data_IF_999527055366
#
_entry.id   IF_999527055366
#
_cell.length_a   1.000
_cell.length_b   1.000
_cell.length_c   1.000
_cell.angle_alpha   90.00
_cell.angle_beta   90.00
_cell.angle_gamma   90.00
#
_symmetry.space_group_name_H-M   'P 1'
#
loop_
_entity.id
_entity.type
_entity.pdbx_description
1 polymer ?
#
# COMPACT_ATOMS: atom_id res chain seq x y z
N UNK A 1 4.47 -10.54 0.56
CA UNK A 1 4.37 -9.02 0.75
C UNK A 1 3.31 -8.22 -0.29
N UNK A 2 3.23 -6.91 0.32
CA UNK A 2 1.73 -6.49 -0.54
C UNK A 2 2.56 -5.25 -1.26
N UNK A 3 1.58 -4.49 -2.19
CA UNK A 3 2.39 -3.47 -2.67
C UNK A 3 1.52 -2.31 -2.13
N UNK A 4 2.61 -1.25 -1.46
CA UNK A 4 1.82 -0.32 -1.26
C UNK A 4 1.92 0.62 -2.32
N UNK A 5 0.69 1.83 -2.40
CA UNK A 5 0.58 2.97 -3.35
C UNK A 5 1.27 4.06 -2.39
N UNK A 6 2.53 4.74 -2.38
CA UNK A 6 2.38 5.85 -1.32
C UNK A 6 2.60 7.12 -2.21
N UNK A 7 1.96 7.73 -1.73
CA UNK A 7 1.97 9.37 -2.07
C UNK A 7 2.94 10.17 -1.29
N UNK A 8 3.76 11.21 -2.26
CA UNK A 8 4.74 12.05 -1.58
C UNK A 8 4.85 13.31 -2.69
N UNK A 9 4.74 14.26 -1.64
CA UNK A 9 4.51 15.92 -2.11
C UNK A 9 6.47 16.06 -2.29
N UNK A 10 6.52 16.18 -3.53
CA UNK A 10 8.00 16.37 -3.60
C UNK A 10 8.33 17.80 -3.83
N UNK A 11 7.47 18.77 -3.54
CA UNK A 11 7.85 20.22 -3.80
C UNK A 11 6.74 20.83 -2.84
N UNK A 12 6.47 20.45 -1.20
CA UNK A 12 5.75 20.81 -0.55
C UNK A 12 5.88 22.77 -0.49
N UNK A 13 6.84 23.62 -0.92
CA UNK A 13 7.50 25.12 -1.31
C UNK A 13 6.70 25.67 -2.76
N UNK A 14 6.34 24.68 -3.13
CA UNK A 14 6.46 24.90 -4.14
C UNK A 14 7.07 25.87 -5.25
N UNK A 15 8.28 25.58 -4.89
CA UNK A 15 9.47 26.35 -5.18
C UNK A 15 10.21 25.88 -6.86
N UNK A 16 9.88 24.09 -7.24
CA UNK A 16 10.18 24.05 -8.80
C UNK A 16 9.80 24.53 -9.79
N UNK A 17 10.68 24.68 -10.69
CA UNK A 17 10.10 25.02 -12.30
C UNK A 17 9.60 24.05 -13.00
N UNK A 18 8.69 23.74 -13.84
CA UNK A 18 8.75 22.86 -14.43
C UNK A 18 9.73 22.10 -15.32
N UNK A 19 10.63 22.80 -15.79
CA UNK A 19 12.04 22.12 -15.83
C UNK A 19 12.74 20.85 -15.13
N UNK A 20 12.56 21.32 -14.13
CA UNK A 20 12.99 20.56 -12.50
C UNK A 20 12.40 19.39 -12.20
N UNK A 21 11.08 19.47 -12.07
CA UNK A 21 9.75 18.54 -11.62
C UNK A 21 10.29 17.65 -13.28
N UNK A 22 10.09 18.10 -14.11
CA UNK A 22 10.58 16.78 -15.21
C UNK A 22 11.74 16.10 -15.08
N UNK A 23 13.23 16.70 -14.87
CA UNK A 23 14.28 16.22 -14.27
C UNK A 23 13.89 15.25 -13.29
N UNK A 24 13.10 15.87 -11.97
CA UNK A 24 13.55 15.06 -11.22
C UNK A 24 12.24 13.84 -11.39
N UNK A 25 11.32 13.75 -11.86
CA UNK A 25 10.57 12.66 -12.79
C UNK A 25 11.23 11.80 -13.11
N UNK A 26 11.99 11.92 -14.20
CA UNK A 26 13.38 11.40 -15.41
C UNK A 26 13.97 10.79 -14.30
N UNK A 27 14.75 11.15 -13.11
CA UNK A 27 15.26 10.73 -12.04
C UNK A 27 15.02 9.48 -11.16
N UNK A 28 13.31 9.74 -10.80
CA UNK A 28 12.72 8.89 -10.00
C UNK A 28 12.53 7.71 -10.77
N UNK A 29 11.81 7.68 -11.83
CA UNK A 29 11.84 6.61 -12.69
C UNK A 29 13.02 5.95 -12.72
N UNK A 30 14.20 6.44 -12.81
CA UNK A 30 15.42 5.26 -12.64
C UNK A 30 15.87 4.73 -11.24
N UNK A 31 15.76 5.64 -10.20
CA UNK A 31 16.06 4.96 -9.30
C UNK A 31 14.66 4.16 -8.43
N UNK A 32 13.21 4.58 -8.66
CA UNK A 32 12.44 3.35 -8.32
C UNK A 32 12.56 1.87 -9.39
N UNK A 33 13.36 2.27 -10.43
CA UNK A 33 13.43 0.73 -11.36
C UNK A 33 14.39 -0.20 -10.69
N UNK A 34 15.18 0.46 -10.30
CA UNK A 34 16.42 -0.07 -9.73
C UNK A 34 16.49 -0.04 -8.29
N UNK A 35 15.48 -0.19 -7.59
CA UNK A 35 15.12 -0.37 -6.25
C UNK A 35 13.88 -1.41 -6.33
N UNK A 36 13.45 -1.49 -7.52
CA UNK A 36 12.43 -2.58 -7.65
C UNK A 36 10.90 -2.50 -7.64
N UNK A 37 10.94 -0.98 -7.51
CA UNK A 37 9.75 -0.05 -7.56
C UNK A 37 9.10 0.57 -8.49
N UNK A 38 7.78 0.65 -8.85
CA UNK A 38 7.18 1.42 -10.09
C UNK A 38 6.93 2.60 -9.51
N UNK A 39 6.30 4.03 -10.76
CA UNK A 39 6.16 5.30 -10.51
C UNK A 39 4.57 5.47 -11.59
N UNK A 40 3.28 5.78 -10.66
CA UNK A 40 2.67 6.26 -11.66
C UNK A 40 3.05 7.54 -12.41
N UNK A 41 3.04 7.41 -13.85
CA UNK A 41 3.39 8.31 -14.40
C UNK A 41 1.99 9.94 -14.37
N UNK A 42 3.06 10.86 -14.00
CA UNK A 42 1.75 12.01 -14.20
C UNK A 42 2.85 13.17 -14.39
N UNK A 43 2.03 14.30 -14.87
CA UNK A 43 2.80 15.54 -15.38
C UNK A 43 2.82 16.72 -14.25
N UNK A 44 4.15 16.11 -13.07
CA UNK A 44 4.03 17.11 -11.97
C UNK A 44 3.65 18.79 -12.35
N UNK A 45 4.31 19.27 -13.60
CA UNK A 45 4.33 20.62 -13.98
C UNK A 45 3.08 21.27 -14.21
N UNK A 46 1.98 20.16 -14.43
CA UNK A 46 0.15 20.17 -15.00
C UNK A 46 -0.18 20.87 -13.73
N UNK A 47 0.14 20.16 -12.53
CA UNK A 47 -0.62 19.86 -11.18
C UNK A 47 -0.82 21.56 -10.80
N UNK A 48 -1.67 21.48 -9.75
CA UNK A 48 -1.16 22.48 -8.78
C UNK A 48 -0.28 22.90 -8.46
N UNK A 49 0.21 23.78 -7.72
CA UNK A 49 1.52 23.96 -7.09
C UNK A 49 1.65 22.92 -5.59
N UNK A 50 0.60 23.47 -4.71
CA UNK A 50 0.08 22.78 -3.55
C UNK A 50 0.12 21.17 -3.73
N UNK A 51 -0.06 20.50 -4.36
CA UNK A 51 -0.56 19.21 -4.88
C UNK A 51 0.52 18.60 -5.82
N UNK A 52 1.67 19.00 -5.77
CA UNK A 52 2.42 18.00 -6.67
C UNK A 52 3.29 17.16 -5.94
N UNK A 53 2.51 15.74 -6.06
CA UNK A 53 2.42 14.45 -5.71
C UNK A 53 2.78 13.73 -6.40
N UNK A 54 3.61 12.56 -6.51
CA UNK A 54 4.34 11.61 -7.40
C UNK A 54 3.87 10.25 -6.36
N UNK A 55 2.85 8.96 -7.66
CA UNK A 55 2.66 7.85 -6.48
C UNK A 55 3.86 6.92 -6.74
N UNK A 56 4.42 6.04 -6.00
CA UNK A 56 5.26 5.28 -6.06
C UNK A 56 4.50 3.64 -5.67
N UNK A 57 4.60 2.51 -6.55
CA UNK A 57 4.16 1.35 -6.12
C UNK A 57 5.61 0.97 -5.35
N UNK A 58 5.39 0.21 -4.26
CA UNK A 58 6.34 -0.21 -3.44
C UNK A 58 5.69 -1.84 -2.84
N UNK A 59 6.60 -2.77 -3.24
CA UNK A 59 6.18 -3.93 -2.23
C UNK A 59 6.92 -3.76 -1.04
N UNK A 60 5.96 -3.98 0.17
CA UNK A 60 6.24 -3.71 1.14
C UNK A 60 5.55 -4.44 2.09
N UNK A 61 6.22 -4.86 3.69
CA UNK A 61 5.77 -5.38 4.74
C UNK A 61 4.90 -4.99 5.01
N UNK A 62 4.96 -3.24 5.73
CA UNK A 62 3.97 -2.87 6.40
C UNK A 62 3.59 -1.11 5.89
N UNK A 63 3.18 -0.18 5.55
CA UNK A 63 3.15 1.05 5.42
C UNK A 63 4.10 2.08 6.00
N UNK A 64 4.96 1.73 7.02
CA UNK A 64 6.13 2.44 7.46
C UNK A 64 7.29 2.50 6.52
N UNK A 65 7.55 1.02 6.05
CA UNK A 65 8.68 0.75 5.65
C UNK A 65 8.16 0.95 3.87
N UNK A 66 6.75 1.33 3.45
CA UNK A 66 6.94 2.07 2.15
C UNK A 66 7.31 3.17 1.94
N UNK A 67 6.38 3.60 3.45
CA UNK A 67 6.60 5.22 3.06
C UNK A 67 8.17 5.98 3.50
N UNK A 68 8.93 5.14 4.07
CA UNK A 68 10.34 5.35 3.89
C UNK A 68 11.26 5.10 2.84
N UNK A 69 10.81 3.92 2.27
CA UNK A 69 11.88 3.93 0.98
C UNK A 69 10.93 5.15 -0.01
N UNK A 70 9.78 5.48 0.15
CA UNK A 70 9.17 6.28 -1.41
C UNK A 70 10.05 7.73 -0.66
N UNK A 71 10.12 8.12 0.37
CA UNK A 71 11.04 9.38 0.60
C UNK A 71 12.22 9.52 0.37
N UNK A 72 12.88 8.36 0.36
CA UNK A 72 14.29 8.30 0.56
C UNK A 72 14.52 8.39 -1.54
N UNK A 73 13.66 7.96 -2.22
CA UNK A 73 13.48 7.91 -3.33
C UNK A 73 13.43 9.25 -3.63
N UNK A 74 12.48 9.55 -3.76
CA UNK A 74 12.10 11.22 -3.76
C UNK A 74 13.18 12.05 -3.16
N UNK A 75 13.99 11.90 -2.43
CA UNK A 75 15.09 12.72 -1.57
C UNK A 75 15.43 12.79 -2.82
N UNK A 76 16.66 11.83 -2.59
CA UNK A 76 17.68 11.56 -4.20
C UNK A 76 17.30 11.92 -5.84
N UNK A 77 15.71 11.81 -6.13
CA UNK A 77 15.33 12.01 -7.31
C UNK A 77 15.50 13.97 -7.60
N UNK A 78 14.87 13.87 -6.54
CA UNK A 78 14.33 15.99 -6.03
C UNK A 78 15.62 16.75 -5.68
N UNK A 79 16.29 16.62 -5.01
CA UNK A 79 17.03 17.28 -4.22
C UNK A 79 16.16 17.95 -2.59
N UNK A 80 15.12 17.61 -2.12
CA UNK A 80 14.44 17.97 -1.29
C UNK A 80 14.03 17.27 -0.41
N UNK A 81 13.28 18.50 0.56
CA UNK A 81 12.44 17.22 1.73
C UNK A 81 11.35 16.60 1.49
N UNK A 82 10.97 15.83 0.81
CA UNK A 82 9.78 15.36 0.81
C UNK A 82 8.64 14.95 1.62
N UNK A 83 7.31 14.97 1.69
CA UNK A 83 6.53 15.23 2.53
C UNK A 83 5.86 13.67 1.76
N UNK A 84 5.59 12.49 2.77
CA UNK A 84 4.32 11.75 2.86
C UNK A 84 3.31 12.22 2.51
N UNK A 85 2.74 11.98 2.02
CA UNK A 85 1.10 11.54 2.00
C UNK A 85 0.36 10.35 2.63
N UNK A 86 -0.52 10.14 1.67
CA UNK A 86 -1.70 8.40 2.60
C UNK A 86 -0.65 7.67 1.90
N UNK A 87 -0.78 6.37 2.63
CA UNK A 87 -0.57 5.17 1.88
C UNK A 87 -1.12 4.41 1.84
N UNK A 88 -1.55 3.56 0.93
CA UNK A 88 -2.41 2.70 0.18
C UNK A 88 -2.04 1.52 0.52
N UNK A 89 -2.69 0.03 0.25
CA UNK A 89 -2.00 -0.83 -0.33
C UNK A 89 -3.18 -1.13 -1.13
N UNK A 90 -2.63 -2.02 -2.60
CA UNK A 90 -3.66 -2.85 -3.93
C UNK A 90 -4.20 -3.67 -2.98
N UNK A 91 -5.24 -4.15 -2.96
CA UNK A 91 -6.15 -5.41 -2.55
C UNK A 91 -5.93 -6.33 -4.03
N UNK A 92 -5.12 -7.78 -4.10
CA UNK A 92 -5.40 -8.53 -4.90
C UNK A 92 -6.33 -9.95 -5.12
N UNK A 93 -6.79 -10.07 -3.74
CA UNK A 93 -7.31 -11.11 -3.51
C UNK A 93 -6.47 -12.24 -3.00
N UNK A 94 -5.44 -11.85 -2.42
CA UNK A 94 -4.31 -12.98 -2.36
C UNK A 94 -4.25 -13.35 -0.37
N UNK A 95 -3.24 -14.20 0.14
CA UNK A 95 -3.26 -14.08 1.13
C UNK A 95 -2.56 -13.08 2.23
N UNK A 96 -1.55 -12.70 1.15
CA UNK A 96 -0.56 -11.16 1.85
C UNK A 96 -1.51 -10.36 2.39
N UNK A 97 -2.88 -9.96 1.43
CA UNK A 97 -3.98 -9.05 1.85
C UNK A 97 -5.00 -9.49 2.94
N UNK A 98 -5.03 -10.88 3.14
CA UNK A 98 -5.78 -11.10 4.28
C UNK A 98 -4.83 -10.93 5.62
N UNK A 99 -3.86 -11.56 5.87
CA UNK A 99 -2.36 -10.69 6.22
C UNK A 99 -2.41 -9.43 6.50
N UNK A 100 -2.21 -8.64 5.99
CA UNK A 100 -2.16 -7.24 5.97
C UNK A 100 -3.65 -6.79 6.47
N UNK A 101 -4.76 -7.05 6.25
CA UNK A 101 -6.40 -6.85 7.27
C UNK A 101 -5.65 -7.14 8.60
N UNK A 102 -5.30 -8.12 8.66
CA UNK A 102 -5.05 -8.95 10.22
C UNK A 102 -4.22 -8.04 10.91
N UNK A 103 -3.07 -8.04 10.36
CA UNK A 103 -1.95 -6.66 10.95
C UNK A 103 -2.64 -5.70 11.18
N UNK A 104 -3.56 -4.78 10.34
CA UNK A 104 -4.16 -3.74 10.66
C UNK A 104 -5.13 -3.59 11.89
N UNK A 105 -5.84 -4.65 12.13
CA UNK A 105 -6.27 -5.09 13.76
C UNK A 105 -5.37 -5.16 14.72
N UNK A 106 -3.92 -5.54 14.15
CA UNK A 106 -2.98 -5.86 15.26
C UNK A 106 -3.31 -7.77 15.96
N UNK A 107 -3.72 -8.54 14.76
CA UNK A 107 -4.41 -9.75 14.70
C UNK A 107 -3.36 -10.70 14.00
N UNK A 108 -2.89 -11.52 14.62
CA UNK A 108 -2.20 -12.90 13.70
C UNK A 108 -2.86 -14.06 13.35
N UNK A 109 -3.11 -14.83 12.27
CA UNK A 109 -4.21 -16.03 12.65
C UNK A 109 -3.72 -16.51 11.50
N UNK A 110 -3.55 -17.76 11.02
CA UNK A 110 -3.83 -18.76 9.84
C UNK A 110 -4.69 -19.02 8.56
N UNK A 111 -4.18 -18.55 7.66
CA UNK A 111 -4.85 -18.44 6.00
C UNK A 111 -4.96 -19.63 5.42
N UNK A 112 -6.27 -20.06 5.04
CA UNK A 112 -6.33 -21.61 4.42
C UNK A 112 -7.63 -21.47 3.21
N UNK A 113 -6.93 -21.44 2.07
CA UNK A 113 -7.65 -21.18 0.91
C UNK A 113 -7.61 -22.47 0.09
N UNK A 114 -9.61 -22.52 -0.43
CA UNK A 114 -10.17 -24.12 -0.78
C UNK A 114 -10.41 -23.42 -2.44
N UNK A 115 -10.49 -23.50 -3.53
CA UNK A 115 -11.48 -23.66 -4.32
C UNK A 115 -12.68 -23.21 -4.42
N UNK A 116 -13.78 -22.76 -4.62
CA UNK A 116 -14.66 -22.57 -4.18
C UNK A 116 -15.39 -23.33 -5.96
N UNK A 117 -16.98 -23.12 -5.37
CA UNK A 117 -17.95 -24.28 -7.02
C UNK A 117 -17.84 -23.18 -8.12
N UNK A 118 -18.40 -21.68 -7.87
CA UNK A 118 -18.39 -20.71 -8.84
C UNK A 118 -17.02 -19.79 -9.29
N UNK A 119 -16.24 -20.74 -9.41
CA UNK A 119 -14.41 -19.54 -9.56
C UNK A 119 -14.22 -18.93 -8.70
N UNK A 120 -14.65 -18.95 -7.40
CA UNK A 120 -13.81 -17.98 -6.32
C UNK A 120 -13.41 -18.94 -5.09
N UNK A 121 -12.50 -18.62 -4.95
CA UNK A 121 -11.57 -19.30 -3.50
C UNK A 121 -12.88 -19.23 -2.30
N UNK A 122 -13.17 -19.93 -1.71
CA UNK A 122 -13.44 -19.70 -0.27
C UNK A 122 -12.02 -19.59 0.92
N UNK A 123 -12.13 -18.59 1.70
CA UNK A 123 -10.85 -18.28 2.26
C UNK A 123 -11.09 -18.43 3.81
N UNK A 124 -10.78 -19.70 4.78
CA UNK A 124 -10.72 -19.63 5.88
C UNK A 124 -9.52 -18.90 6.87
N UNK A 125 -10.26 -18.18 7.80
CA UNK A 125 -9.39 -17.57 9.05
C UNK A 125 -9.44 -17.83 10.45
N UNK A 126 -8.09 -18.51 10.81
CA UNK A 126 -8.15 -19.00 12.46
C UNK A 126 -7.66 -18.45 12.96
N UNK A 127 -8.46 -17.59 14.25
CA UNK A 127 -7.76 -16.58 14.86
C UNK A 127 -7.68 -17.14 16.07
N UNK A 128 -7.14 -16.44 17.42
CA UNK A 128 -7.45 -16.76 18.98
C UNK A 128 -8.62 -16.37 19.19
N UNK A 129 -9.51 -17.30 19.95
CA UNK A 129 -10.36 -16.66 20.49
C UNK A 129 -10.66 -15.09 21.35
N UNK A 130 -9.73 -15.18 22.36
CA UNK A 130 -8.83 -14.25 23.19
C UNK A 130 -8.70 -12.47 22.33
N UNK A 131 -8.43 -12.76 21.10
CA UNK A 131 -8.16 -11.52 19.98
C UNK A 131 -9.34 -10.75 19.50
N UNK A 132 -10.89 -11.55 19.51
CA UNK A 132 -12.14 -11.26 19.18
C UNK A 132 -13.14 -10.83 20.20
N UNK A 133 -12.60 -11.17 21.82
CA UNK A 133 -13.00 -10.52 23.19
C UNK A 133 -12.95 -9.03 22.65
N UNK A 134 -11.65 -8.62 21.83
CA UNK A 134 -11.36 -7.48 22.20
C UNK A 134 -11.41 -6.66 20.72
N UNK A 135 -11.83 -7.55 19.56
CA UNK A 135 -12.06 -7.14 18.37
C UNK A 135 -13.49 -7.47 18.05
N UNK A 136 -14.38 -7.18 17.12
CA UNK A 136 -15.90 -7.59 17.11
C UNK A 136 -15.66 -8.47 15.87
N UNK A 137 -15.83 -9.96 15.69
CA UNK A 137 -15.59 -10.84 14.67
C UNK A 137 -16.12 -10.21 13.45
N UNK A 138 -17.41 -9.21 12.99
CA UNK A 138 -17.83 -8.95 11.91
C UNK A 138 -17.19 -7.43 11.80
N UNK A 139 -16.05 -6.99 12.26
CA UNK A 139 -15.68 -6.05 11.83
C UNK A 139 -14.19 -6.59 10.89
N UNK A 140 -13.75 -7.67 11.77
CA UNK A 140 -12.79 -8.84 10.90
C UNK A 140 -13.21 -9.31 9.55
N UNK A 141 -14.14 -9.80 9.75
CA UNK A 141 -14.99 -10.65 8.11
C UNK A 141 -15.28 -9.86 7.45
N UNK A 142 -15.58 -8.29 7.35
CA UNK A 142 -16.25 -7.39 6.38
C UNK A 142 -14.86 -6.52 5.98
N UNK A 143 -13.88 -6.67 6.63
CA UNK A 143 -12.22 -6.32 6.09
C UNK A 143 -11.93 -6.80 5.19
N UNK A 144 -11.65 -8.87 5.71
CA UNK A 144 -11.44 -9.92 4.47
C UNK A 144 -12.19 -9.67 3.51
N UNK A 145 -13.85 -9.87 3.57
CA UNK A 145 -14.22 -10.06 2.45
C UNK A 145 -14.04 -8.82 1.55
N UNK A 146 -14.07 -7.72 1.98
CA UNK A 146 -13.74 -6.73 1.27
C UNK A 146 -12.43 -6.19 0.41
N UNK A 147 -11.19 -7.32 1.04
CA UNK A 147 -9.92 -7.23 1.16
C UNK A 147 -9.73 -7.91 -0.36
N UNK A 148 -10.70 -9.88 0.09
CA UNK A 148 -10.11 -10.52 -0.47
C UNK A 148 -11.24 -10.60 -1.85
N UNK A 149 -12.37 -10.35 -2.36
CA UNK A 149 -12.72 -9.94 -2.91
C UNK A 149 -13.64 -11.66 -3.07
N UNK A 150 -13.89 -12.44 -2.03
CA UNK A 150 -14.06 -13.52 -2.04
C UNK A 150 -14.85 -13.91 -0.82
N UNK A 151 -15.78 -15.13 -0.09
CA UNK A 151 -16.11 -15.85 0.75
C UNK A 151 -14.85 -16.04 1.33
N UNK A 152 -15.24 -15.61 2.99
CA UNK A 152 -14.43 -15.85 4.18
C UNK A 152 -14.98 -16.28 5.23
N UNK A 153 -14.61 -17.05 5.61
CA UNK A 153 -15.18 -18.05 7.15
C UNK A 153 -14.26 -17.56 8.53
N UNK A 154 -14.64 -17.15 9.61
CA UNK A 154 -13.55 -17.06 10.48
C UNK A 154 -13.60 -18.73 11.54
N UNK A 155 -12.29 -18.93 11.78
CA UNK A 155 -12.68 -20.03 13.26
C UNK A 155 -12.14 -19.59 14.18
N UNK A 156 -12.07 -20.04 15.40
CA UNK A 156 -11.42 -19.69 16.37
C UNK A 156 -10.79 -20.91 17.03
N UNK A 157 -9.77 -20.72 17.83
CA UNK A 157 -8.85 -22.21 18.24
C UNK A 157 -8.02 -21.24 19.68
#
# INVERSE_FOLDING_TARGET
MRTAVVRVNVDPESAFTAARLREGMGALLELAGEAGADVVRNDLAAMPAARREVELLIAAEDGDAASNAAIELCAKAFGTRPVPGVVTFISRGTDDDAHGVLSGFGLTGEIERTPGDDGFDIVYVTLREKDLERIPESRVHTALEASLNCEVHIRTV
#
